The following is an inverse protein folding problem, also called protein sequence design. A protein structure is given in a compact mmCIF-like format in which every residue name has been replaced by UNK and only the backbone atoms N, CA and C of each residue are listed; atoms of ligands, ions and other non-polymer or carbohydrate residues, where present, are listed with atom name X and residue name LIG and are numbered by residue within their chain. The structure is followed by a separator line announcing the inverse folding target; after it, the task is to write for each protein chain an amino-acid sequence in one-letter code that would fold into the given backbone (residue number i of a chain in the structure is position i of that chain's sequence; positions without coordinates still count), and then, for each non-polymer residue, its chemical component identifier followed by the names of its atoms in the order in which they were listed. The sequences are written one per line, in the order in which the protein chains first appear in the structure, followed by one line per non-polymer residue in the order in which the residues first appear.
data_IF_175650790514
#
_entry.id   IF_175650790514
#
_cell.length_a   1.000
_cell.length_b   1.000
_cell.length_c   1.000
_cell.angle_alpha   90.00
_cell.angle_beta   90.00
_cell.angle_gamma   90.00
#
_symmetry.space_group_name_H-M   'P 1'
#
loop_
_entity.id
_entity.type
_entity.pdbx_description
1 polymer ?
#
# COMPACT_ATOMS: atom_id res chain seq x y z
N UNK A 1 -12.57 -41.43 -1.95
CA UNK A 1 -12.41 -40.05 -1.07
C UNK A 1 -13.65 -39.54 -1.26
N UNK A 2 -14.05 -39.28 0.29
CA UNK A 2 -15.60 -38.44 0.66
C UNK A 2 -15.22 -37.31 0.17
N UNK A 3 -16.15 -36.71 -0.93
CA UNK A 3 -16.00 -35.14 -0.72
C UNK A 3 -16.43 -34.32 0.11
N UNK A 4 -15.49 -33.98 1.32
CA UNK A 4 -15.36 -33.27 2.37
C UNK A 4 -15.70 -31.79 1.90
N UNK A 5 -17.58 -31.47 2.08
CA UNK A 5 -17.78 -29.99 1.29
C UNK A 5 -17.15 -28.94 2.83
N UNK A 6 -17.18 -27.67 2.15
CA UNK A 6 -16.09 -26.79 2.48
C UNK A 6 -16.85 -26.21 3.42
N UNK A 7 -16.86 -25.91 4.93
CA UNK A 7 -17.40 -25.45 6.00
C UNK A 7 -17.02 -23.95 5.90
N UNK A 8 -17.81 -22.87 6.38
CA UNK A 8 -17.35 -21.71 6.14
C UNK A 8 -18.24 -20.91 7.22
N UNK A 9 -17.36 -19.82 7.80
CA UNK A 9 -18.16 -18.91 9.07
C UNK A 9 -17.32 -17.83 8.65
N UNK A 10 -18.12 -16.57 7.95
CA UNK A 10 -17.83 -15.40 7.76
C UNK A 10 -17.70 -14.22 8.89
N UNK A 11 -18.20 -14.62 10.26
CA UNK A 11 -18.55 -13.76 11.71
C UNK A 11 -17.27 -13.71 11.72
N UNK A 12 -16.66 -13.07 12.52
CA UNK A 12 -15.89 -12.71 13.30
C UNK A 12 -15.65 -11.93 14.60
N UNK A 13 -15.18 -12.16 15.55
CA UNK A 13 -14.89 -10.99 16.55
C UNK A 13 -14.63 -10.12 16.67
N UNK A 14 -15.02 -9.29 17.34
CA UNK A 14 -14.00 -7.53 16.83
C UNK A 14 -12.91 -7.00 16.76
N UNK A 15 -12.39 -7.55 18.00
CA UNK A 15 -10.69 -7.97 17.66
C UNK A 15 -10.17 -8.63 16.66
N UNK A 16 -10.62 -9.93 15.87
CA UNK A 16 -10.10 -10.50 14.56
C UNK A 16 -10.59 -9.22 13.48
N UNK A 17 -11.67 -9.09 13.86
CA UNK A 17 -12.15 -7.90 12.79
C UNK A 17 -11.27 -6.82 12.02
N UNK A 18 -10.92 -5.94 13.16
CA UNK A 18 -10.00 -5.06 13.37
C UNK A 18 -9.06 -5.55 12.68
N UNK A 19 -8.27 -6.07 13.06
CA UNK A 19 -6.71 -7.41 12.87
C UNK A 19 -6.79 -7.72 11.00
N UNK A 20 -7.87 -8.11 10.78
CA UNK A 20 -8.29 -8.44 9.42
C UNK A 20 -8.22 -7.07 8.61
N UNK A 21 -8.78 -6.14 8.65
CA UNK A 21 -9.00 -5.01 7.72
C UNK A 21 -7.28 -4.44 8.09
N UNK A 22 -6.45 -4.47 9.19
CA UNK A 22 -5.67 -4.05 9.19
C UNK A 22 -4.35 -5.02 7.60
N UNK A 23 -4.49 -5.94 8.26
CA UNK A 23 -3.45 -7.39 7.59
C UNK A 23 -3.87 -7.39 6.19
N UNK A 24 -5.38 -7.20 5.73
CA UNK A 24 -5.59 -7.42 4.42
C UNK A 24 -5.19 -5.76 4.07
N UNK A 25 -5.47 -4.49 4.70
CA UNK A 25 -4.77 -3.83 3.89
C UNK A 25 -3.09 -3.33 4.05
N UNK A 26 -2.75 -3.95 4.74
CA UNK A 26 -1.18 -4.16 4.29
C UNK A 26 -0.52 -4.81 3.13
N UNK A 27 -1.09 -5.89 3.25
CA UNK A 27 -0.92 -6.63 2.09
C UNK A 27 -0.86 -6.28 0.84
N UNK A 28 -1.27 -5.51 0.36
CA UNK A 28 -1.72 -4.33 -0.85
C UNK A 28 -0.34 -3.59 -0.85
N UNK A 29 0.51 -3.56 -0.07
CA UNK A 29 1.90 -2.82 -0.46
C UNK A 29 2.70 -4.12 0.26
N UNK A 30 3.95 -3.71 -0.90
CA UNK A 30 5.54 -3.90 -0.43
C UNK A 30 6.07 -3.39 0.95
N UNK A 31 7.17 -4.17 1.17
CA UNK A 31 8.20 -2.95 2.43
C UNK A 31 8.41 -1.91 2.15
N UNK A 32 8.58 -1.88 0.52
CA UNK A 32 8.94 -0.71 0.21
C UNK A 32 7.80 0.20 0.04
N UNK A 33 6.52 0.17 0.13
CA UNK A 33 5.28 0.67 0.04
C UNK A 33 4.61 0.96 -1.07
N UNK A 34 5.17 -0.05 -1.86
CA UNK A 34 4.49 -0.05 -3.54
C UNK A 34 3.51 -0.84 -3.71
N UNK A 35 2.51 -0.51 -4.28
CA UNK A 35 1.43 -0.92 -4.13
C UNK A 35 1.37 -2.10 -5.04
N UNK A 36 0.58 -3.61 -5.31
CA UNK A 36 0.91 -4.65 -5.34
C UNK A 36 -0.71 -5.34 -5.68
N UNK A 37 -1.34 -5.11 -5.95
CA UNK A 37 -2.92 -5.35 -5.93
C UNK A 37 -2.94 -6.77 -6.38
N UNK A 38 -2.38 -7.31 -7.30
CA UNK A 38 -2.93 -9.11 -7.36
C UNK A 38 -2.00 -9.99 -6.12
N UNK A 39 -1.08 -9.40 -5.25
CA UNK A 39 -0.57 -9.89 -4.65
C UNK A 39 -1.20 -9.49 -2.81
N UNK A 40 -2.16 -8.43 -3.09
CA UNK A 40 -2.69 -8.30 -2.08
C UNK A 40 -4.30 -9.18 -1.71
N UNK A 41 -5.12 -9.51 -3.24
CA UNK A 41 -6.23 -9.84 -3.47
C UNK A 41 -5.46 -11.54 -3.03
N UNK A 42 -4.44 -12.04 -3.51
CA UNK A 42 -4.04 -13.53 -2.70
C UNK A 42 -3.81 -13.79 -1.62
N UNK A 43 -3.09 -12.80 -1.44
CA UNK A 43 -3.14 -12.45 0.81
C UNK A 43 -4.52 -12.39 1.32
N UNK A 44 -5.36 -11.61 1.10
CA UNK A 44 -6.58 -11.51 1.33
C UNK A 44 -7.40 -12.97 1.09
N UNK A 45 -7.40 -13.39 -0.24
CA UNK A 45 -7.32 -15.10 0.04
C UNK A 45 -6.99 -15.82 0.68
N UNK A 46 -5.87 -15.72 1.08
CA UNK A 46 -4.74 -16.47 2.15
C UNK A 46 -5.89 -15.90 3.83
N UNK A 47 -5.59 -14.75 4.26
CA UNK A 47 -6.81 -14.43 5.47
C UNK A 47 -8.05 -14.90 5.40
N UNK A 48 -8.94 -15.21 4.31
CA UNK A 48 -9.79 -15.62 4.02
C UNK A 48 -10.42 -17.25 4.59
N UNK A 49 -9.26 -17.74 4.20
CA UNK A 49 -8.83 -19.21 4.28
C UNK A 49 -8.96 -19.30 5.84
N UNK A 50 -7.89 -18.71 6.46
CA UNK A 50 -7.40 -19.51 7.31
C UNK A 50 -8.75 -19.51 8.71
N UNK A 51 -9.35 -18.07 8.54
CA UNK A 51 -9.94 -17.26 9.27
C UNK A 51 -11.77 -17.71 9.11
N UNK A 52 -11.85 -18.08 8.35
CA UNK A 52 -13.31 -18.56 7.57
C UNK A 52 -13.57 -20.23 7.29
N UNK A 53 -12.96 -20.52 6.83
CA UNK A 53 -12.76 -21.67 6.24
C UNK A 53 -12.72 -22.87 7.73
N UNK A 54 -13.50 -23.13 7.99
CA UNK A 54 -13.57 -24.48 9.31
C UNK A 54 -13.55 -25.55 8.96
N UNK A 55 -13.59 -26.18 7.82
CA UNK A 55 -13.51 -27.60 7.17
C UNK A 55 -12.89 -27.46 5.75
N UNK A 56 -11.59 -28.12 5.30
CA UNK A 56 -11.84 -28.14 3.66
C UNK A 56 -10.94 -29.63 3.13
N UNK A 57 -10.97 -29.92 2.24
CA UNK A 57 -10.54 -31.06 1.47
C UNK A 57 -8.81 -30.92 1.72
N UNK A 58 -8.80 -29.52 1.41
CA UNK A 58 -7.14 -29.36 1.63
C UNK A 58 -6.66 -29.46 3.26
N UNK A 59 -7.06 -29.07 4.10
CA UNK A 59 -6.93 -29.44 5.33
C UNK A 59 -5.58 -30.64 5.98
N UNK A 60 -5.94 -31.80 5.17
CA UNK A 60 -5.27 -33.24 5.41
C UNK A 60 -3.59 -32.42 4.78
N UNK A 61 -3.21 -31.63 3.52
CA UNK A 61 -1.97 -31.64 3.00
C UNK A 61 -1.70 -30.26 3.74
N UNK A 62 -2.32 -29.50 3.41
CA UNK A 62 -2.04 -28.05 3.87
C UNK A 62 -1.73 -27.36 5.04
N UNK A 63 -2.83 -28.53 6.31
CA UNK A 63 -3.21 -27.77 7.49
C UNK A 63 -4.04 -27.02 7.13
N UNK A 64 -4.64 -26.35 8.46
CA UNK A 64 -5.69 -25.55 8.86
C UNK A 64 -5.52 -23.94 8.15
N UNK A 65 -3.60 -23.50 8.77
CA UNK A 65 -3.36 -22.35 8.49
C UNK A 65 -2.38 -22.07 7.41
N UNK A 66 -2.60 -21.57 6.56
CA UNK A 66 -1.42 -21.44 5.13
C UNK A 66 -0.82 -20.07 5.64
N UNK A 67 0.85 -19.97 5.68
CA UNK A 67 1.46 -19.23 5.77
C UNK A 67 1.76 -18.30 4.82
N UNK A 68 1.92 -19.27 3.33
CA UNK A 68 2.57 -18.23 2.29
C UNK A 68 1.37 -18.51 1.21
N UNK A 69 1.33 -17.61 0.60
CA UNK A 69 0.12 -17.44 -0.42
C UNK A 69 0.55 -18.18 -1.73
N UNK A 70 1.74 -18.29 -1.71
CA UNK A 70 2.53 -19.60 -2.73
C UNK A 70 1.49 -20.63 -2.53
N UNK A 71 1.20 -21.65 -1.37
CA UNK A 71 0.70 -22.18 -1.13
C UNK A 71 -0.71 -22.52 -1.53
N UNK A 72 -1.66 -21.03 -1.72
CA UNK A 72 -2.70 -21.27 -2.27
C UNK A 72 -2.85 -22.07 -3.59
N UNK A 73 -2.15 -22.25 -4.56
CA UNK A 73 -2.22 -22.31 -6.00
C UNK A 73 -3.25 -23.43 -6.53
N UNK A 74 -3.17 -24.15 -5.46
CA UNK A 74 -4.93 -25.15 -5.94
C UNK A 74 -6.26 -24.76 -5.31
N UNK A 75 -6.13 -24.04 -3.84
CA UNK A 75 -7.31 -23.30 -3.47
C UNK A 75 -7.30 -22.50 -4.26
N UNK A 76 -6.46 -21.59 -4.92
CA UNK A 76 -7.24 -20.09 -5.50
C UNK A 76 -8.16 -20.51 -6.99
N UNK A 77 -7.75 -21.49 -7.61
CA UNK A 77 -8.34 -22.37 -9.10
C UNK A 77 -9.83 -23.40 -8.28
N UNK A 78 -9.61 -23.44 -7.09
CA UNK A 78 -11.19 -24.17 -6.69
C UNK A 78 -12.47 -23.61 -7.03
N UNK A 79 -13.47 -24.09 -7.56
CA UNK A 79 -14.69 -23.08 -7.98
C UNK A 79 -15.37 -22.77 -6.66
N UNK A 80 -15.60 -24.03 -5.52
CA UNK A 80 -16.41 -24.25 -4.69
C UNK A 80 -16.05 -22.60 -3.45
N UNK A 81 -13.93 -22.68 -3.24
CA UNK A 81 -13.31 -21.60 -2.57
C UNK A 81 -13.97 -20.29 -2.71
N UNK A 82 -13.66 -20.25 -4.41
CA UNK A 82 -13.91 -18.76 -5.72
C UNK A 82 -15.66 -18.08 -5.13
N UNK A 83 -16.18 -19.19 -5.13
CA UNK A 83 -17.77 -19.00 -4.83
C UNK A 83 -18.42 -19.07 -3.56
N UNK A 84 -17.51 -18.87 -2.52
CA UNK A 84 -17.57 -19.60 -1.03
C UNK A 84 -16.69 -18.04 -0.98
N UNK A 85 -15.75 -17.09 -1.37
CA UNK A 85 -14.80 -15.98 -1.12
C UNK A 85 -15.84 -14.88 -1.42
N UNK A 86 -15.99 -15.03 -2.71
CA UNK A 86 -17.44 -13.68 -3.56
C UNK A 86 -18.45 -13.65 -2.74
N UNK A 87 -18.59 -14.97 -2.38
CA UNK A 87 -20.35 -14.80 -1.35
C UNK A 87 -19.79 -14.47 -0.31
N UNK A 88 -18.79 -14.37 0.40
CA UNK A 88 -18.33 -13.81 1.67
C UNK A 88 -18.56 -12.11 1.73
N UNK A 89 -17.36 -11.77 0.53
CA UNK A 89 -17.25 -10.16 -0.32
C UNK A 89 -18.53 -9.45 -0.28
N UNK A 90 -19.89 -10.28 -0.78
CA UNK A 90 -21.01 -9.69 -1.21
C UNK A 90 -22.42 -9.56 0.43
N UNK A 91 -21.97 -10.25 1.70
CA UNK A 91 -22.11 -10.00 2.91
C UNK A 91 -22.28 -8.60 2.68
N UNK A 92 -23.62 -8.03 3.44
CA UNK A 92 -23.97 -6.69 3.74
C UNK A 92 -24.30 -6.32 4.71
N UNK A 93 -24.12 -5.68 5.95
CA UNK A 93 -24.38 -5.59 7.44
C UNK A 93 -23.63 -4.93 7.79
N UNK A 94 -23.97 -4.32 9.46
CA UNK A 94 -23.06 -3.52 10.09
C UNK A 94 -22.36 -4.47 11.04
N UNK A 95 -22.62 -5.89 10.82
CA UNK A 95 -21.85 -6.88 11.60
C UNK A 95 -20.54 -7.26 11.19
N UNK A 96 -19.46 -7.79 12.48
CA UNK A 96 -18.47 -7.73 12.15
C UNK A 96 -18.25 -9.19 11.45
N UNK A 97 -18.27 -8.94 9.85
CA UNK A 97 -17.85 -9.77 9.28
C UNK A 97 -16.53 -9.69 7.93
N UNK A 98 -16.10 -11.13 7.30
CA UNK A 98 -15.24 -10.48 6.55
C UNK A 98 -15.26 -9.89 5.51
N UNK A 99 -16.17 -10.10 4.96
CA UNK A 99 -16.49 -9.22 3.81
C UNK A 99 -16.59 -7.40 4.20
N UNK A 100 -17.08 -6.93 5.39
CA UNK A 100 -17.23 -6.18 5.67
C UNK A 100 -15.50 -5.54 6.19
N UNK A 101 -14.85 -6.11 6.22
CA UNK A 101 -13.90 -6.10 6.93
C UNK A 101 -12.64 -5.96 5.89
N UNK A 102 -12.98 -6.96 4.75
CA UNK A 102 -12.15 -6.55 3.37
C UNK A 102 -12.25 -5.23 2.67
N UNK A 103 -13.80 -4.85 2.67
CA UNK A 103 -14.09 -3.44 2.29
C UNK A 103 -13.93 -2.26 3.24
N UNK A 104 -13.59 -2.23 4.10
CA UNK A 104 -12.60 -1.01 5.08
C UNK A 104 -11.37 -1.45 4.91
N UNK A 105 -11.01 -2.56 4.41
CA UNK A 105 -9.66 -2.54 4.12
C UNK A 105 -9.48 -1.57 2.60
N UNK A 106 -9.96 -1.92 1.77
CA UNK A 106 -10.27 -1.75 0.37
C UNK A 106 -10.05 0.30 0.76
N UNK A 107 -10.70 0.56 1.56
CA UNK A 107 -10.91 1.65 2.05
C UNK A 107 -9.63 2.58 2.48
N UNK A 108 -9.07 1.86 3.20
CA UNK A 108 -7.44 2.27 3.93
C UNK A 108 -6.80 2.31 2.38
N UNK A 109 -6.63 0.99 1.85
CA UNK A 109 -5.65 1.20 0.74
C UNK A 109 -5.94 2.12 -0.67
N UNK A 110 -6.96 2.37 -0.86
CA UNK A 110 -7.18 3.90 -1.61
C UNK A 110 -6.68 5.01 -1.05
N UNK A 111 -6.88 5.26 0.33
CA UNK A 111 -6.48 6.15 1.40
C UNK A 111 -5.01 6.29 0.74
N UNK A 112 -4.22 5.31 1.59
CA UNK A 112 -2.96 5.47 1.09
C UNK A 112 -2.24 5.57 0.05
N UNK A 113 -2.94 4.88 -1.20
CA UNK A 113 -2.70 5.12 -2.24
C UNK A 113 -2.93 6.63 -2.95
N UNK A 114 -3.79 7.29 -2.49
CA UNK A 114 -4.02 8.67 -2.79
C UNK A 114 -3.14 9.65 -2.36
N UNK A 115 -2.94 9.63 -1.02
CA UNK A 115 -2.36 10.22 0.00
C UNK A 115 -0.46 9.95 -0.76
N UNK A 116 -0.03 8.56 -1.54
CA UNK A 116 1.04 8.95 -1.99
C UNK A 116 1.30 9.31 -3.03
N UNK A 117 0.24 9.17 -3.55
CA UNK A 117 -0.08 10.00 -5.03
C UNK A 117 0.06 11.61 -5.04
N UNK A 118 -0.60 11.98 -4.17
CA UNK A 118 -0.69 13.61 -3.80
C UNK A 118 0.07 14.08 -3.12
N UNK A 119 1.09 13.69 -2.14
CA UNK A 119 2.59 13.48 -1.94
C UNK A 119 3.30 13.76 -2.95
N UNK A 120 3.49 13.08 -4.08
CA UNK A 120 4.40 12.67 -4.80
C UNK A 120 4.28 14.27 -5.82
N UNK A 121 2.37 14.38 -6.56
CA UNK A 121 2.11 15.82 -6.83
C UNK A 121 2.78 16.87 -6.28
N UNK A 122 2.27 17.16 -5.07
CA UNK A 122 2.90 18.06 -4.32
C UNK A 122 4.10 18.46 -4.23
N UNK A 123 5.00 17.32 -4.55
CA UNK A 123 6.68 17.81 -4.26
C UNK A 123 7.16 17.89 -5.45
N UNK A 124 6.64 17.43 -6.99
CA UNK A 124 6.87 17.33 -8.34
C UNK A 124 6.63 18.74 -8.56
N UNK A 125 5.07 19.19 -8.47
CA UNK A 125 4.98 21.12 -8.27
C UNK A 125 5.77 21.87 -7.66
N UNK A 126 6.21 21.51 -6.35
CA UNK A 126 6.81 22.34 -5.95
C UNK A 126 8.21 22.63 -6.07
N UNK A 127 8.96 21.08 -6.87
CA UNK A 127 10.48 21.28 -7.70
C UNK A 127 9.66 22.25 -8.76
N UNK A 128 8.96 22.21 -9.49
CA UNK A 128 8.62 22.46 -10.83
C UNK A 128 8.29 24.27 -10.91
N UNK A 129 7.98 24.73 -9.61
CA UNK A 129 7.71 25.95 -9.05
C UNK A 129 9.41 26.80 -8.76
N UNK A 130 10.05 25.97 -8.14
CA UNK A 130 10.87 26.36 -7.78
C UNK A 130 12.11 26.34 -9.24
N UNK A 131 12.25 25.37 -9.88
CA UNK A 131 12.98 25.64 -11.30
C UNK A 131 12.52 26.35 -11.95
N UNK A 132 11.02 26.89 -12.00
CA UNK A 132 10.98 28.30 -12.56
C UNK A 132 10.96 29.18 -12.10
N UNK A 133 11.16 29.65 -10.90
CA UNK A 133 11.80 30.57 -10.05
C UNK A 133 13.26 30.86 -10.03
N UNK A 134 13.58 29.83 -10.24
CA UNK A 134 15.11 30.02 -10.06
C UNK A 134 15.51 30.09 -11.91
N UNK A 135 14.98 30.18 -12.94
CA UNK A 135 15.70 30.24 -14.28
C UNK A 135 16.04 31.58 -14.78
N UNK A 136 16.02 32.48 -13.56
CA UNK A 136 16.66 34.06 -13.52
C UNK A 136 17.31 34.18 -12.70
N UNK A 137 17.96 33.32 -11.88
CA UNK A 137 19.27 33.42 -11.09
C UNK A 137 20.22 32.68 -10.50
N UNK A 138 20.17 31.51 -11.26
CA UNK A 138 21.26 30.00 -10.61
C UNK A 138 22.33 30.07 -11.90
N UNK A 139 23.66 29.30 -11.50
CA UNK A 139 24.49 28.46 -12.20
C UNK A 139 24.01 26.91 -12.48
N UNK A 140 24.91 26.98 -13.62
CA UNK A 140 24.61 25.16 -14.34
C UNK A 140 24.42 23.97 -13.09
N UNK A 141 25.26 24.14 -12.09
CA UNK A 141 25.47 23.13 -10.64
C UNK A 141 23.99 23.43 -10.44
N UNK A 142 23.80 24.38 -9.71
CA UNK A 142 22.13 23.94 -8.92
C UNK A 142 21.33 23.10 -10.15
N UNK A 143 21.23 23.39 -11.32
CA UNK A 143 19.76 22.85 -12.21
C UNK A 143 20.46 21.29 -12.38
N UNK A 144 21.47 20.69 -12.53
CA UNK A 144 21.92 19.33 -12.73
C UNK A 144 21.42 18.50 -11.52
N UNK A 145 21.66 19.26 -9.89
CA UNK A 145 21.15 18.62 -8.84
C UNK A 145 19.86 18.60 -8.82
N UNK A 146 18.96 19.91 -9.30
CA UNK A 146 17.10 19.84 -9.16
C UNK A 146 16.69 18.54 -10.46
N UNK A 147 17.66 18.76 -11.39
CA UNK A 147 17.19 17.47 -12.25
C UNK A 147 17.49 15.89 -11.74
N UNK A 148 18.53 15.84 -10.96
CA UNK A 148 18.86 14.60 -10.49
C UNK A 148 17.94 14.07 -9.27
N UNK A 149 17.08 15.14 -8.51
CA UNK A 149 16.57 14.81 -7.80
C UNK A 149 14.92 14.34 -8.17
N UNK A 150 14.71 15.27 -9.73
CA UNK A 150 13.25 14.68 -10.36
C UNK A 150 13.73 13.76 -10.79
N UNK A 151 14.83 12.86 -11.22
CA UNK A 151 14.62 12.17 -11.97
C UNK A 151 14.67 10.37 -10.53
N UNK A 152 15.46 11.25 -9.71
CA UNK A 152 15.47 10.23 -8.61
C UNK A 152 13.41 10.03 -8.06
N UNK A 153 13.25 11.35 -7.97
CA UNK A 153 11.95 11.01 -7.63
C UNK A 153 10.85 10.18 -8.54
N UNK A 154 11.10 10.77 -10.18
CA UNK A 154 10.39 10.03 -11.12
C UNK A 154 10.46 8.72 -11.06
N UNK A 155 11.71 7.73 -10.64
CA UNK A 155 12.45 6.31 -10.40
C UNK A 155 11.39 5.70 -9.04
N UNK A 156 10.71 6.59 -8.60
CA UNK A 156 10.26 5.74 -6.90
C UNK A 156 11.71 5.34 -6.17
N UNK A 157 12.53 5.95 -5.96
CA UNK A 157 13.70 5.85 -4.73
C UNK A 157 13.71 7.21 -4.23
N UNK A 158 12.56 7.68 -3.63
CA UNK A 158 12.58 8.39 -2.64
C UNK A 158 12.27 7.93 -1.86
N UNK A 159 12.96 7.91 -0.72
CA UNK A 159 12.25 7.55 0.98
C UNK A 159 12.25 8.76 1.70
N UNK A 160 11.66 8.47 2.82
CA UNK A 160 11.30 9.90 3.27
C UNK A 160 12.05 10.36 3.74
N UNK A 161 13.93 9.58 4.32
CA UNK A 161 15.12 10.44 4.42
C UNK A 161 15.32 11.54 3.33
N UNK A 162 15.66 10.96 2.24
CA UNK A 162 15.63 11.80 0.55
C UNK A 162 15.12 13.05 0.61
N UNK A 163 13.94 13.03 1.22
CA UNK A 163 12.72 14.12 1.20
C UNK A 163 13.34 14.97 2.38
N UNK A 164 13.23 14.47 3.12
CA UNK A 164 13.93 15.30 4.68
C UNK A 164 15.28 16.32 4.63
N UNK A 165 16.36 15.54 3.64
CA UNK A 165 17.66 16.01 3.29
C UNK A 165 17.24 17.13 2.21
N UNK A 166 16.43 16.51 1.47
CA UNK A 166 16.39 17.78 -0.11
C UNK A 166 15.72 18.98 0.56
N UNK A 167 14.63 18.99 1.51
CA UNK A 167 14.36 19.85 2.46
C UNK A 167 15.30 20.76 3.36
N UNK A 168 16.19 20.08 4.26
CA UNK A 168 16.95 20.78 4.94
C UNK A 168 18.26 21.77 3.83
N UNK A 169 18.63 20.96 2.49
CA UNK A 169 18.94 21.58 1.89
C UNK A 169 18.28 22.68 1.37
N UNK A 170 17.26 22.84 0.81
CA UNK A 170 16.74 23.83 0.29
C UNK A 170 16.50 24.92 1.56
N UNK A 171 16.01 25.04 3.13
CA UNK A 171 16.27 25.73 3.88
C UNK A 171 17.59 26.36 4.00
N UNK A 172 18.58 26.12 3.90
CA UNK A 172 20.15 26.62 3.95
C UNK A 172 20.34 27.28 2.90
N UNK A 173 19.53 26.84 1.63
CA UNK A 173 19.91 27.88 0.51
C UNK A 173 19.21 29.20 0.79
N UNK A 174 17.75 28.63 1.41
CA UNK A 174 16.98 30.32 1.85
C UNK A 174 18.00 31.08 2.51
N UNK A 175 18.66 30.95 3.70
CA UNK A 175 19.22 31.39 4.54
C UNK A 175 20.56 32.15 4.09
N UNK A 176 21.60 31.65 3.02
CA UNK A 176 22.29 32.20 2.09
C UNK A 176 22.20 33.02 1.29
N UNK A 177 20.99 32.62 0.71
CA UNK A 177 20.48 33.96 -0.58
C UNK A 177 19.80 35.23 0.53
N UNK A 178 19.34 35.13 1.55
CA UNK A 178 19.24 35.71 2.59
C UNK A 178 19.73 36.77 2.83
N UNK A 179 21.18 36.34 3.37
CA UNK A 179 22.97 36.92 3.74
C UNK A 179 23.46 37.15 2.44
N UNK A 180 23.42 37.14 1.44
CA UNK A 180 23.98 37.99 0.32
C UNK A 180 22.92 38.63 -0.04
N UNK A 181 21.55 38.97 0.02
CA UNK A 181 20.72 40.58 0.03
C UNK A 181 21.25 40.82 0.53
N UNK A 182 21.54 41.54 2.27
CA UNK A 182 21.83 41.59 3.61
C UNK A 182 23.00 42.44 3.02
N UNK A 183 24.24 42.13 2.58
CA UNK A 183 25.48 42.83 2.14
C UNK A 183 25.78 43.66 0.90
N UNK A 184 24.46 44.05 0.50
CA UNK A 184 24.13 44.70 -1.06
C UNK A 184 23.62 46.16 -0.51
N UNK A 185 23.43 46.20 0.47
CA UNK A 185 22.83 47.68 1.01
C UNK A 185 23.62 48.42 1.87
#
# INVERSE_FOLDING_TARGET
MENKQMVINTELEMFEYLQTVNDIALEYFNIDGKYQPHIGILNAMRIFYNLCVKESKYDEEYGHDIFDATDMKEIVVDKDFIDAFNSALMVKGMDFNFGNAYRQALDIVEYKKTSLENTVDIIYKAVMNFVESFNSTVSGDTLNTIVDIANKMSNNQINSETIVEAYAQSQRFKDVVAIEKSEED
#
